data_IF_854070057964
#
_entry.id   IF_854070057964
#
_cell.length_a   1.000
_cell.length_b   1.000
_cell.length_c   1.000
_cell.angle_alpha   90.00
_cell.angle_beta   90.00
_cell.angle_gamma   90.00
#
_symmetry.space_group_name_H-M   'P 1'
#
loop_
_entity.id
_entity.type
_entity.pdbx_description
1 polymer ?
#
# COMPACT_ATOMS: atom_id res chain seq x y z
N UNK A 1 -73.17 -9.56 -74.54
CA UNK A 1 -72.30 -8.21 -75.24
C UNK A 1 -72.02 -7.16 -74.10
N UNK A 2 -71.13 -6.08 -74.34
CA UNK A 2 -71.14 -5.33 -73.72
C UNK A 2 -69.40 -5.80 -72.58
N UNK A 3 -68.53 -5.67 -73.27
CA UNK A 3 -67.20 -5.14 -72.40
C UNK A 3 -67.56 -3.60 -71.41
N UNK A 4 -66.40 -3.82 -70.49
CA UNK A 4 -65.70 -2.73 -70.01
C UNK A 4 -64.19 -2.84 -68.81
N UNK A 5 -63.63 -2.41 -69.61
CA UNK A 5 -62.25 -2.10 -69.13
C UNK A 5 -62.02 -1.40 -67.45
N UNK A 6 -61.04 -0.93 -67.18
CA UNK A 6 -60.77 -0.94 -65.14
C UNK A 6 -60.51 -0.01 -65.08
N UNK A 7 -60.30 0.26 -63.81
CA UNK A 7 -60.08 1.69 -62.88
C UNK A 7 -58.61 1.14 -61.86
N UNK A 8 -57.83 2.12 -62.24
CA UNK A 8 -56.36 2.42 -62.01
C UNK A 8 -56.42 2.34 -60.32
N UNK A 9 -55.33 1.42 -60.18
CA UNK A 9 -54.63 1.55 -58.26
C UNK A 9 -54.00 3.00 -58.53
N UNK A 10 -54.45 3.31 -57.23
CA UNK A 10 -53.51 4.39 -56.57
C UNK A 10 -53.22 4.13 -54.52
N UNK A 11 -51.76 3.53 -54.63
CA UNK A 11 -51.35 3.44 -53.30
C UNK A 11 -50.72 4.68 -52.70
N UNK A 12 -51.49 5.11 -51.39
CA UNK A 12 -51.53 5.68 -50.58
C UNK A 12 -50.74 5.21 -49.68
N UNK A 13 -49.59 5.54 -49.37
CA UNK A 13 -48.53 5.28 -48.67
C UNK A 13 -48.76 5.41 -47.47
N UNK A 14 -49.01 4.81 -45.74
CA UNK A 14 -49.03 5.32 -44.62
C UNK A 14 -47.78 5.32 -43.86
N UNK A 15 -47.29 5.85 -44.00
CA UNK A 15 -45.61 6.22 -43.00
C UNK A 15 -46.06 5.83 -41.07
N UNK A 16 -46.28 5.06 -40.18
CA UNK A 16 -46.68 4.99 -39.04
C UNK A 16 -45.48 5.29 -38.65
N UNK A 17 -45.31 6.88 -38.03
CA UNK A 17 -44.32 6.66 -37.14
C UNK A 17 -44.27 6.50 -35.94
N UNK A 18 -43.41 5.46 -35.16
CA UNK A 18 -44.38 4.75 -33.77
C UNK A 18 -43.14 5.46 -33.15
N UNK A 19 -43.04 6.57 -32.09
CA UNK A 19 -42.53 7.23 -30.95
C UNK A 19 -42.60 6.58 -30.36
N UNK A 20 -41.03 5.66 -30.13
CA UNK A 20 -41.00 4.44 -28.65
C UNK A 20 -40.69 5.53 -27.83
N UNK A 21 -40.93 6.24 -26.73
CA UNK A 21 -40.29 6.37 -25.53
C UNK A 21 -39.56 5.69 -24.82
N UNK A 22 -38.20 5.78 -24.85
CA UNK A 22 -37.44 4.66 -23.68
C UNK A 22 -37.17 5.07 -22.50
N UNK A 23 -38.57 5.29 -21.63
CA UNK A 23 -38.05 5.35 -20.07
C UNK A 23 -36.91 4.11 -20.38
N UNK A 24 -35.35 5.14 -19.92
CA UNK A 24 -34.27 4.70 -19.29
C UNK A 24 -34.46 4.03 -17.71
N UNK A 25 -34.46 2.59 -17.15
CA UNK A 25 -34.33 2.19 -15.68
C UNK A 25 -33.08 2.75 -14.98
N UNK A 26 -32.76 3.67 -14.45
CA UNK A 26 -31.58 4.25 -13.93
C UNK A 26 -31.13 2.83 -12.51
N UNK A 27 -29.73 2.64 -13.24
CA UNK A 27 -29.38 1.19 -12.43
C UNK A 27 -29.73 1.71 -10.87
N UNK A 28 -29.95 0.62 -9.98
CA UNK A 28 -30.32 0.95 -8.80
C UNK A 28 -29.38 0.35 -7.94
N UNK A 29 -28.73 1.66 -7.21
CA UNK A 29 -28.00 1.26 -6.64
C UNK A 29 -27.43 0.47 -5.29
N UNK A 30 -26.32 -0.67 -5.50
CA UNK A 30 -25.99 -1.80 -4.14
C UNK A 30 -26.30 -0.36 -3.47
N UNK A 31 -26.61 -1.22 -2.09
CA UNK A 31 -26.35 -0.65 -0.70
C UNK A 31 -25.13 -0.89 -0.37
N UNK A 32 -24.81 0.23 -0.34
CA UNK A 32 -22.63 0.01 0.19
C UNK A 32 -22.72 -0.47 1.33
N UNK A 33 -21.88 -1.64 1.05
CA UNK A 33 -21.64 -2.20 2.43
C UNK A 33 -20.75 -1.33 3.39
N UNK A 34 -21.13 -2.01 4.53
CA UNK A 34 -20.39 -1.13 5.60
C UNK A 34 -19.17 -1.45 5.86
N UNK A 35 -18.42 -0.29 5.90
CA UNK A 35 -17.27 -0.02 5.95
C UNK A 35 -16.52 -0.94 7.07
N UNK A 36 -15.26 -1.88 6.54
CA UNK A 36 -15.09 -3.04 7.55
C UNK A 36 -14.51 -2.23 8.79
N UNK A 37 -14.61 -2.56 10.25
CA UNK A 37 -14.21 -2.09 11.15
C UNK A 37 -12.43 -1.58 10.89
N UNK A 38 -12.74 -0.41 11.39
CA UNK A 38 -10.67 0.36 11.64
C UNK A 38 -10.54 -1.09 12.27
N UNK A 39 -8.76 -1.37 11.62
CA UNK A 39 -7.89 -2.55 12.70
C UNK A 39 -8.03 -2.14 14.11
N UNK A 40 -8.03 -2.34 14.95
CA UNK A 40 -7.80 -2.07 16.16
C UNK A 40 -6.59 -2.02 16.91
N UNK A 41 -6.18 -0.69 17.56
CA UNK A 41 -5.30 -0.66 18.50
C UNK A 41 -4.33 -2.00 18.55
N UNK A 42 -3.21 -1.64 19.01
CA UNK A 42 -2.35 -2.43 19.67
C UNK A 42 -2.73 -2.44 21.41
N UNK A 43 -3.20 -3.87 21.84
CA UNK A 43 -2.28 -3.89 23.27
C UNK A 43 -1.68 -3.35 24.15
N UNK A 44 -0.43 -3.75 22.88
CA UNK A 44 0.85 -3.11 23.91
C UNK A 44 1.30 -1.49 22.99
N UNK A 45 1.85 -0.70 24.01
CA UNK A 45 1.96 0.70 23.32
C UNK A 45 3.30 1.05 23.98
N UNK A 46 4.63 1.51 23.36
CA UNK A 46 5.69 2.02 23.50
C UNK A 46 5.66 3.96 23.65
N UNK A 47 6.13 4.02 24.72
CA UNK A 47 6.27 5.77 25.06
C UNK A 47 7.25 6.18 23.90
N UNK A 48 8.08 5.57 24.08
CA UNK A 48 9.53 5.83 23.26
C UNK A 48 8.90 5.68 21.68
N UNK A 49 8.68 6.67 20.59
CA UNK A 49 8.43 6.47 19.50
C UNK A 49 9.75 5.77 18.52
N UNK A 50 10.83 6.18 19.01
CA UNK A 50 11.91 5.29 18.27
C UNK A 50 12.32 3.79 18.46
N UNK A 51 11.20 2.97 19.48
CA UNK A 51 11.63 1.50 20.00
C UNK A 51 11.71 0.53 19.29
N UNK A 52 11.47 0.56 17.98
CA UNK A 52 11.63 -0.15 17.07
C UNK A 52 13.51 -0.04 16.32
N UNK A 53 13.80 1.64 16.75
CA UNK A 53 14.99 1.97 16.15
C UNK A 53 15.93 0.71 16.04
N UNK A 54 16.78 0.61 14.94
CA UNK A 54 17.96 -0.15 14.73
C UNK A 54 19.42 0.88 15.19
N UNK A 55 19.42 2.43 14.61
CA UNK A 55 20.00 3.10 15.32
C UNK A 55 19.38 4.50 16.11
N UNK A 56 19.94 3.83 17.57
CA UNK A 56 19.23 4.82 18.22
C UNK A 56 19.66 6.52 18.42
N UNK A 57 20.45 6.82 17.77
CA UNK A 57 20.95 8.17 17.41
C UNK A 57 19.89 9.12 16.89
N UNK A 58 19.14 8.80 16.22
CA UNK A 58 17.56 9.51 15.30
C UNK A 58 17.44 10.46 16.23
N UNK A 59 17.00 11.56 15.93
CA UNK A 59 16.44 12.60 16.89
C UNK A 59 15.09 12.82 16.03
N UNK A 60 13.96 12.17 17.14
CA UNK A 60 12.55 12.62 16.26
C UNK A 60 11.93 13.95 16.73
N UNK A 61 12.99 15.00 17.26
CA UNK A 61 12.21 15.97 17.05
C UNK A 61 12.60 17.10 15.32
N UNK A 62 13.68 16.16 14.63
CA UNK A 62 14.05 16.74 13.83
C UNK A 62 13.00 16.83 12.35
N UNK A 63 12.34 15.75 12.62
CA UNK A 63 11.07 15.27 12.06
C UNK A 63 10.16 16.42 11.08
N UNK A 64 9.79 16.57 10.09
CA UNK A 64 9.06 17.32 9.23
C UNK A 64 8.35 16.37 8.36
N UNK A 65 6.50 16.75 8.06
CA UNK A 65 5.64 17.70 9.39
C UNK A 65 5.17 16.62 10.87
N UNK A 66 4.97 17.18 11.70
CA UNK A 66 4.38 16.57 12.71
C UNK A 66 3.90 15.32 12.41
N UNK A 67 4.81 13.93 13.26
CA UNK A 67 4.46 12.64 12.72
C UNK A 67 3.62 12.36 12.79
N UNK A 68 2.27 11.76 12.34
CA UNK A 68 1.32 10.96 12.35
C UNK A 68 2.39 9.32 12.93
N UNK A 69 2.06 8.94 14.53
CA UNK A 69 2.40 7.53 14.72
C UNK A 69 1.50 6.46 14.61
N UNK A 70 1.93 5.43 13.56
CA UNK A 70 1.04 4.09 13.97
C UNK A 70 1.13 3.64 15.56
N UNK A 71 -0.35 3.43 15.50
CA UNK A 71 -0.75 2.43 16.52
C UNK A 71 -1.23 1.19 16.46
N UNK A 72 -1.32 0.64 15.40
CA UNK A 72 -1.59 -0.79 14.91
C UNK A 72 -0.01 -1.47 15.46
N UNK A 73 -0.30 -2.94 14.85
CA UNK A 73 0.79 -3.94 14.97
C UNK A 73 0.48 -4.94 14.34
N UNK A 74 -0.33 -4.49 12.86
CA UNK A 74 -0.54 -5.72 11.98
C UNK A 74 0.89 -5.82 10.91
N UNK A 75 1.36 -6.91 10.60
CA UNK A 75 2.66 -6.93 9.89
C UNK A 75 3.10 -6.19 8.83
N UNK A 76 4.03 -5.32 8.48
CA UNK A 76 4.41 -4.57 7.67
C UNK A 76 5.46 -5.42 6.94
N UNK A 77 5.49 -4.82 5.46
CA UNK A 77 6.40 -5.50 4.43
C UNK A 77 7.31 -4.30 4.23
N UNK A 78 9.00 -5.05 3.81
CA UNK A 78 9.63 -4.15 2.50
C UNK A 78 10.07 -5.03 1.90
N UNK A 79 10.20 -4.78 0.87
CA UNK A 79 11.25 -5.25 -0.30
C UNK A 79 12.58 -4.71 -0.36
N UNK A 80 13.31 -5.43 -0.09
CA UNK A 80 14.93 -5.14 -0.06
C UNK A 80 15.30 -5.92 -1.24
N UNK A 81 16.94 -5.31 -1.53
CA UNK A 81 17.83 -6.38 -2.18
C UNK A 81 19.22 -6.96 -1.60
N UNK A 82 19.07 -6.65 -0.30
CA UNK A 82 19.72 -7.64 0.64
C UNK A 82 18.93 -8.54 1.07
N UNK A 83 20.49 -9.45 1.12
CA UNK A 83 19.47 -11.14 1.73
C UNK A 83 19.78 -11.03 3.18
N UNK A 84 19.24 -12.20 3.94
CA UNK A 84 18.86 -12.47 5.28
C UNK A 84 19.80 -12.82 5.74
N UNK A 85 21.38 -12.76 5.52
CA UNK A 85 22.49 -13.27 6.28
C UNK A 85 22.81 -11.59 6.75
N UNK A 86 22.64 -10.44 6.25
CA UNK A 86 22.89 -9.63 6.62
C UNK A 86 21.51 -8.64 7.67
N UNK A 87 20.88 -8.73 6.95
CA UNK A 87 19.09 -7.86 7.76
C UNK A 87 18.78 -9.01 8.81
N UNK A 88 19.05 -10.28 9.11
CA UNK A 88 18.57 -11.04 10.68
C UNK A 88 19.79 -10.81 11.56
N UNK A 89 21.07 -9.84 11.03
CA UNK A 89 22.40 -9.82 12.43
C UNK A 89 21.95 -8.41 12.39
N UNK A 90 21.78 -7.31 11.64
CA UNK A 90 22.08 -6.03 11.49
C UNK A 90 20.37 -5.07 11.69
N UNK A 91 19.47 -6.17 11.62
CA UNK A 91 18.14 -5.57 11.36
C UNK A 91 18.57 -4.12 9.63
N UNK A 92 16.97 -3.56 10.14
CA UNK A 92 17.24 -2.69 8.86
C UNK A 92 17.67 -1.03 9.17
N UNK A 93 19.48 -0.35 9.15
CA UNK A 93 19.89 0.28 9.55
C UNK A 93 19.22 1.25 8.14
N UNK A 94 18.75 2.80 8.55
CA UNK A 94 18.95 3.86 8.10
C UNK A 94 20.21 4.45 6.86
N UNK A 95 20.08 4.92 5.89
CA UNK A 95 21.25 5.44 5.20
C UNK A 95 21.71 6.63 6.35
N UNK A 96 21.30 7.54 6.85
CA UNK A 96 22.06 8.50 7.66
C UNK A 96 20.97 8.93 8.99
N UNK A 97 21.50 8.90 9.79
CA UNK A 97 20.75 9.70 10.74
C UNK A 97 21.30 10.60 11.19
N UNK A 98 22.03 11.77 11.26
CA UNK A 98 22.91 12.50 11.53
C UNK A 98 22.47 13.73 10.22
N UNK A 99 22.82 13.43 9.53
CA UNK A 99 23.24 14.63 8.21
C UNK A 99 21.77 14.32 7.08
N UNK A 100 20.85 13.14 7.06
CA UNK A 100 19.78 12.78 6.63
C UNK A 100 18.62 13.25 6.27
N UNK A 101 18.12 13.00 5.68
CA UNK A 101 16.61 14.11 5.06
C UNK A 101 15.57 13.38 6.14
N UNK A 102 15.08 14.59 7.02
CA UNK A 102 14.00 14.41 8.01
C UNK A 102 12.97 14.94 7.36
N UNK A 103 12.67 15.64 6.55
CA UNK A 103 11.30 15.76 6.03
C UNK A 103 11.22 14.81 5.15
N UNK A 104 10.02 14.42 5.47
CA UNK A 104 8.91 13.28 5.10
C UNK A 104 8.43 13.30 3.89
N UNK A 105 7.86 14.37 3.51
CA UNK A 105 7.33 14.48 1.87
C UNK A 105 8.36 14.15 0.96
N UNK A 106 9.99 15.23 1.08
CA UNK A 106 10.82 15.12 0.36
C UNK A 106 11.75 14.31 0.16
N UNK A 107 11.36 12.87 2.04
CA UNK A 107 12.28 11.86 1.46
C UNK A 107 11.31 10.82 0.06
N UNK A 108 9.97 10.52 0.80
CA UNK A 108 8.25 10.06 -0.17
C UNK A 108 9.15 10.28 -1.56
N UNK A 109 9.41 11.66 -1.96
CA UNK A 109 9.48 12.26 -3.57
C UNK A 109 10.65 11.51 -4.01
N UNK A 110 11.87 12.02 -3.42
CA UNK A 110 12.96 11.86 -3.71
C UNK A 110 13.71 10.19 -3.51
N UNK A 111 14.05 9.60 -2.56
CA UNK A 111 14.78 8.92 -2.31
C UNK A 111 16.09 9.40 -1.85
N UNK A 112 15.92 10.04 -1.33
CA UNK A 112 17.28 10.74 -0.67
C UNK A 112 17.78 10.02 0.62
N UNK A 113 18.87 9.69 0.99
CA UNK A 113 19.35 9.37 1.98
C UNK A 113 18.80 9.50 3.62
N UNK A 114 18.13 9.30 4.13
CA UNK A 114 17.21 9.75 4.95
C UNK A 114 17.30 9.24 6.56
N UNK A 115 16.98 9.45 7.64
CA UNK A 115 16.79 8.50 8.91
C UNK A 115 15.65 7.56 9.18
N UNK A 116 15.28 7.02 7.67
CA UNK A 116 14.32 6.46 7.61
C UNK A 116 14.16 4.98 7.14
N UNK A 117 14.02 4.11 7.41
CA UNK A 117 13.54 2.66 6.58
C UNK A 117 11.93 2.86 6.43
N UNK A 118 11.73 2.70 5.02
CA UNK A 118 10.24 2.60 4.51
C UNK A 118 9.90 0.85 5.13
N UNK A 119 8.67 0.67 4.89
CA UNK A 119 7.87 -0.45 5.16
C UNK A 119 6.41 0.19 4.64
N UNK A 120 5.64 -0.64 3.67
CA UNK A 120 3.81 -0.83 3.72
C UNK A 120 3.27 -1.46 4.48
N UNK A 121 2.12 -1.13 4.90
CA UNK A 121 0.65 -2.05 4.94
C UNK A 121 0.35 -2.84 3.96
N UNK A 122 1.05 -3.43 2.44
CA UNK A 122 0.40 -3.59 1.34
C UNK A 122 1.39 -5.28 1.12
N UNK A 123 1.02 -6.09 1.49
CA UNK A 123 2.27 -7.16 1.86
C UNK A 123 2.36 -7.58 -0.07
N UNK A 124 1.51 -6.87 -1.22
CA UNK A 124 1.67 -6.91 -2.72
C UNK A 124 2.92 -5.86 -3.05
N UNK A 125 3.00 -5.55 -2.58
CA UNK A 125 4.12 -3.84 -3.03
C UNK A 125 5.47 -4.33 -3.67
N UNK A 126 5.63 -5.57 -3.19
CA UNK A 126 6.78 -6.32 -3.35
C UNK A 126 7.00 -6.25 -5.14
N UNK A 127 5.84 -6.59 -5.57
CA UNK A 127 5.75 -6.70 -7.16
C UNK A 127 5.76 -5.68 -8.24
N UNK A 128 5.60 -4.50 -7.65
CA UNK A 128 5.83 -3.04 -7.94
C UNK A 128 7.20 -3.19 -8.30
N UNK A 129 8.31 -3.44 -7.32
CA UNK A 129 9.25 -3.22 -7.10
C UNK A 129 10.78 -4.41 -7.78
N UNK A 130 11.52 -4.00 -8.01
CA UNK A 130 12.64 -5.10 -8.60
C UNK A 130 13.42 -5.80 -7.58
N UNK A 131 13.38 -5.52 -6.40
CA UNK A 131 13.68 -6.30 -5.02
C UNK A 131 13.72 -7.80 -5.29
N UNK A 132 14.87 -8.42 -4.48
CA UNK A 132 15.03 -9.83 -4.66
C UNK A 132 14.37 -10.63 -3.45
N UNK A 133 13.76 -9.58 -2.57
CA UNK A 133 13.25 -10.68 -1.32
C UNK A 133 12.27 -9.36 -0.64
N UNK A 134 11.00 -9.99 -0.17
CA UNK A 134 9.93 -9.62 0.77
C UNK A 134 10.51 -9.79 1.98
N UNK A 135 10.59 -8.85 3.42
CA UNK A 135 10.74 -9.01 4.61
C UNK A 135 9.45 -8.66 5.18
N UNK A 136 9.21 -9.70 6.02
CA UNK A 136 8.41 -9.14 7.34
C UNK A 136 8.25 -9.06 8.63
N UNK A 137 7.19 -7.83 8.81
CA UNK A 137 8.02 -6.88 9.71
C UNK A 137 6.77 -6.86 11.18
N UNK A 138 7.23 -7.26 12.09
CA UNK A 138 6.12 -6.93 13.23
C UNK A 138 7.22 -6.07 14.48
N UNK A 139 6.79 -4.81 14.24
CA UNK A 139 7.67 -3.99 14.62
C UNK A 139 6.57 -2.52 15.34
N UNK A 140 6.62 -2.46 16.43
CA UNK A 140 5.70 -1.25 17.22
C UNK A 140 6.52 0.09 16.41
N UNK A 141 5.24 0.99 16.66
CA UNK A 141 5.47 2.56 15.72
C UNK A 141 5.67 2.56 14.69
N UNK A 142 6.76 3.54 13.77
CA UNK A 142 6.70 3.60 12.81
C UNK A 142 5.39 5.03 12.42
N UNK A 143 6.16 6.40 11.50
CA UNK A 143 5.14 7.00 10.67
C UNK A 143 4.33 6.54 9.91
N UNK A 144 2.84 6.99 10.12
CA UNK A 144 2.52 6.90 8.56
C UNK A 144 2.38 7.73 7.76
N UNK A 145 2.66 7.51 6.56
CA UNK A 145 2.70 8.50 5.72
C UNK A 145 1.84 9.40 5.50
N UNK A 146 0.64 8.39 4.91
CA UNK A 146 -0.33 8.98 3.80
C UNK A 146 -1.50 10.08 5.08
N UNK A 147 -1.12 9.65 6.51
CA UNK A 147 -1.36 10.26 8.15
C UNK A 147 -0.71 11.58 8.10
N UNK A 148 0.33 11.32 7.80
CA UNK A 148 0.95 12.66 7.67
C UNK A 148 1.06 13.72 6.80
N UNK A 149 1.56 13.44 5.54
CA UNK A 149 1.55 14.30 4.90
C UNK A 149 0.13 14.18 3.69
N UNK A 150 -0.39 13.68 4.12
CA UNK A 150 -1.95 13.19 3.18
C UNK A 150 -2.00 12.15 2.12
N UNK A 151 -3.14 11.75 1.45
CA UNK A 151 -3.41 10.67 0.56
C UNK A 151 -3.03 11.43 -0.96
N UNK A 152 -2.96 12.60 -1.25
CA UNK A 152 -3.00 12.61 -2.63
C UNK A 152 -1.81 12.48 -3.57
N UNK A 153 -0.66 12.32 -2.59
CA UNK A 153 0.72 12.59 -3.56
C UNK A 153 0.95 11.15 -4.18
N UNK A 154 2.08 11.30 -5.28
CA UNK A 154 2.60 10.54 -6.30
C UNK A 154 1.92 8.83 -5.56
N UNK A 155 2.81 8.67 -4.35
CA UNK A 155 2.90 7.66 -3.41
C UNK A 155 2.21 6.52 -2.57
N UNK A 156 1.21 7.58 -2.64
CA UNK A 156 0.14 6.90 -1.54
C UNK A 156 -0.71 5.93 -1.49
N UNK A 157 -0.49 5.04 -2.73
CA UNK A 157 -1.18 3.89 -3.34
C UNK A 157 0.61 2.88 -2.87
N UNK A 158 1.73 3.47 -2.14
CA UNK A 158 2.37 2.44 -1.65
C UNK A 158 1.75 2.44 0.47
N UNK A 159 1.29 3.03 0.67
CA UNK A 159 0.57 2.92 2.19
C UNK A 159 1.69 2.63 2.77
N UNK A 160 2.66 3.74 3.11
CA UNK A 160 3.95 3.27 3.63
C UNK A 160 4.21 3.90 5.25
N UNK A 161 4.84 3.49 5.81
CA UNK A 161 5.30 3.36 7.20
C UNK A 161 6.62 3.54 7.06
N UNK A 162 7.19 5.08 7.56
CA UNK A 162 8.58 5.05 7.89
C UNK A 162 9.10 4.86 8.93
N UNK A 163 10.30 4.19 9.24
CA UNK A 163 10.83 3.74 10.56
C UNK A 163 11.74 4.93 10.73
N UNK A 164 11.81 5.72 11.70
CA UNK A 164 13.24 6.80 12.07
C UNK A 164 13.94 6.46 12.54
N UNK A 165 15.29 5.90 12.57
CA UNK A 165 16.18 5.19 13.39
C UNK A 165 16.21 4.02 12.80
N UNK A 166 15.91 3.32 11.65
CA UNK A 166 15.12 1.61 11.16
C UNK A 166 14.44 1.12 12.34
N UNK A 167 15.39 -0.97 11.47
CA UNK A 167 14.00 -1.43 12.52
C UNK A 167 15.37 -2.52 13.17
N UNK A 168 14.99 -2.40 14.58
CA UNK A 168 16.12 -3.68 15.21
C UNK A 168 15.60 -4.41 14.57
N UNK A 169 16.53 -6.07 14.53
CA UNK A 169 16.40 -7.18 14.02
C UNK A 169 15.67 -8.10 14.82
N UNK A 170 14.70 -7.58 16.03
CA UNK A 170 14.10 -8.21 16.96
C UNK A 170 13.24 -8.59 16.35
N UNK A 171 12.37 -7.40 15.12
CA UNK A 171 11.11 -6.94 15.69
C UNK A 171 11.00 -7.55 13.54
N UNK A 172 11.97 -8.22 13.15
CA UNK A 172 11.86 -9.22 11.41
C UNK A 172 11.26 -10.02 11.82
N UNK A 173 10.19 -10.49 11.31
CA UNK A 173 9.96 -11.83 11.71
C UNK A 173 10.58 -13.07 10.73
N UNK A 174 10.77 -12.41 9.49
CA UNK A 174 11.40 -13.11 8.29
C UNK A 174 11.85 -12.99 7.27
N UNK A 175 11.57 -13.51 6.00
CA UNK A 175 11.95 -13.29 4.49
C UNK A 175 11.50 -14.11 3.74
N UNK A 176 10.85 -13.82 2.27
CA UNK A 176 10.54 -14.61 1.35
C UNK A 176 11.58 -14.30 0.35
N UNK A 177 11.72 -14.92 -0.38
CA UNK A 177 12.86 -14.73 -1.71
C UNK A 177 11.53 -14.39 -2.70
N UNK A 178 12.16 -13.51 -3.56
CA UNK A 178 10.97 -13.42 -5.26
C UNK A 178 11.47 -13.46 -6.37
N UNK A 179 10.55 -14.32 -6.84
CA UNK A 179 10.77 -14.39 -8.38
C UNK A 179 10.68 -13.47 -8.90
N UNK A 180 11.61 -12.41 -9.51
CA UNK A 180 11.30 -11.86 -10.27
C UNK A 180 10.80 -11.74 -11.75
N UNK A 181 10.17 -12.31 -12.22
CA UNK A 181 9.68 -12.91 -13.95
C UNK A 181 8.57 -13.04 -13.42
N UNK A 182 8.34 -13.59 -12.61
CA UNK A 182 6.80 -14.14 -11.96
C UNK A 182 6.21 -12.97 -10.84
N UNK A 183 6.79 -11.49 -10.44
CA UNK A 183 6.26 -11.33 -9.35
C UNK A 183 5.55 -11.98 -8.25
N UNK A 184 6.30 -13.21 -7.95
CA UNK A 184 5.67 -13.80 -7.03
C UNK A 184 6.85 -14.30 -5.93
N UNK A 185 6.13 -14.38 -4.12
CA UNK A 185 7.50 -14.84 -3.56
C UNK A 185 7.60 -16.48 -3.93
N UNK A 186 8.38 -16.58 -3.48
CA UNK A 186 9.23 -18.63 -3.45
C UNK A 186 8.97 -18.65 -2.06
N UNK A 187 7.80 -18.96 -1.69
CA UNK A 187 7.48 -19.59 -0.71
C UNK A 187 8.30 -20.89 -0.01
N UNK A 188 8.80 -21.91 -0.57
CA UNK A 188 9.18 -23.04 -0.50
C UNK A 188 10.60 -22.90 0.64
N UNK A 189 10.60 -21.05 -0.14
CA UNK A 189 12.56 -20.89 0.67
C UNK A 189 12.39 -19.47 1.59
N UNK A 190 11.06 -19.16 2.05
CA UNK A 190 11.10 -18.62 2.94
C UNK A 190 11.81 -18.67 4.55
N UNK A 191 12.48 -18.08 4.85
CA UNK A 191 13.21 -18.13 6.00
C UNK A 191 12.70 -16.96 7.52
N UNK A 192 12.84 -18.03 8.45
CA UNK A 192 12.56 -17.21 9.48
C UNK A 192 13.22 -16.36 10.66
N UNK A 193 13.87 -15.25 10.68
CA UNK A 193 14.43 -14.93 11.44
C UNK A 193 14.92 -15.48 12.95
N UNK A 194 15.94 -15.92 13.11
CA UNK A 194 16.19 -16.40 14.73
C UNK A 194 16.63 -15.56 15.55
N UNK A 195 16.28 -14.17 15.63
CA UNK A 195 16.38 -13.31 16.47
C UNK A 195 15.39 -12.49 16.77
N UNK A 196 13.82 -12.98 15.84
CA UNK A 196 12.74 -12.15 15.90
C UNK A 196 12.45 -12.56 17.80
N UNK A 197 11.38 -12.10 17.89
CA UNK A 197 10.57 -11.76 19.47
C UNK A 197 9.39 -10.90 19.33
N UNK A 198 8.30 -11.62 19.30
CA UNK A 198 7.68 -11.41 19.75
C UNK A 198 6.77 -10.75 20.86
N UNK A 199 6.31 -9.19 20.50
CA UNK A 199 5.98 -8.68 21.63
C UNK A 199 4.42 -8.12 22.26
N UNK A 200 3.12 -8.88 21.61
CA UNK A 200 2.01 -9.06 21.88
C UNK A 200 1.41 -10.22 21.46
#
# INVERSE_FOLDING_TARGET
MITLRPRRATAAALSLAAVLTTTAAAPAQAPARPAAPAPAACPVQYDDKAEAAADRRVDLGRITPDPSWRTTCGTLYRADGRGPSVVFEEGFRPRDVVNGQYDLEKYVLVNQPSPYVSTTYDHDLFKKWKSAFNYYVDAPGGVDVNKTIGDTHKYADQQEVAFPGGIARRYIVGVCPVDKATKTEIMSDCESNPHYKPWH
#
